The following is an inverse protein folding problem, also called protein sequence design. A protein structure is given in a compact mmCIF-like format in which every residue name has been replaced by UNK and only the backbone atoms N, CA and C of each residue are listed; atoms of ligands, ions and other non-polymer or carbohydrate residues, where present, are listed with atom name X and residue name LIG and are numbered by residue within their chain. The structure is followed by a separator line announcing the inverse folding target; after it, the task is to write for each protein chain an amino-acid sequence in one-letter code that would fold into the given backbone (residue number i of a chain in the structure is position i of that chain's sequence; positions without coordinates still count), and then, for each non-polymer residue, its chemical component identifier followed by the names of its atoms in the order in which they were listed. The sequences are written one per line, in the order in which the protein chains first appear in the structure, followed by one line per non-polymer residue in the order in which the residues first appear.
data_IF_101649012244
#
_entry.id   IF_101649012244
#
_cell.length_a   1.000
_cell.length_b   1.000
_cell.length_c   1.000
_cell.angle_alpha   90.00
_cell.angle_beta   90.00
_cell.angle_gamma   90.00
#
_symmetry.space_group_name_H-M   'P 1'
#
loop_
_entity.id
_entity.type
_entity.pdbx_description
1 polymer ?
#
# COMPACT_ATOMS: atom_id res chain seq x y z
N UNK A 1 -26.47 39.37 -12.19
CA UNK A 1 -26.71 38.19 -11.53
C UNK A 1 -27.29 36.88 -11.82
N UNK A 2 -28.29 37.17 -12.92
CA UNK A 2 -28.63 35.75 -13.30
C UNK A 2 -27.67 35.35 -14.61
N UNK A 3 -26.91 35.60 -14.62
CA UNK A 3 -26.11 35.27 -15.82
C UNK A 3 -25.01 34.94 -15.05
N UNK A 4 -24.23 35.03 -13.91
CA UNK A 4 -23.03 34.91 -13.33
C UNK A 4 -23.70 33.52 -12.44
N UNK A 5 -25.11 33.26 -11.86
CA UNK A 5 -25.19 32.23 -11.26
C UNK A 5 -25.48 31.28 -12.55
N UNK A 6 -26.18 31.48 -13.42
CA UNK A 6 -26.25 29.99 -14.76
C UNK A 6 -24.20 29.55 -14.49
N UNK A 7 -23.29 30.93 -14.48
CA UNK A 7 -22.03 29.99 -14.86
C UNK A 7 -21.66 29.14 -13.80
N UNK A 8 -21.85 29.57 -12.30
CA UNK A 8 -21.40 29.08 -11.57
C UNK A 8 -22.15 27.71 -11.30
N UNK A 9 -23.31 27.50 -11.61
CA UNK A 9 -24.12 26.30 -11.33
C UNK A 9 -24.01 25.25 -12.77
N UNK A 10 -23.71 25.62 -13.62
CA UNK A 10 -22.63 25.30 -15.11
C UNK A 10 -21.49 24.61 -14.54
N UNK A 11 -20.62 25.53 -13.90
CA UNK A 11 -19.29 24.99 -13.42
C UNK A 11 -19.18 23.81 -12.48
N UNK A 12 -20.02 23.66 -11.45
CA UNK A 12 -20.56 23.12 -10.49
C UNK A 12 -21.00 21.79 -10.98
N UNK A 13 -22.11 21.74 -11.72
CA UNK A 13 -22.64 20.47 -12.40
C UNK A 13 -21.41 19.98 -13.57
N UNK A 14 -20.57 21.09 -14.40
CA UNK A 14 -19.65 20.62 -14.98
C UNK A 14 -18.32 19.54 -13.99
N UNK A 15 -18.44 20.06 -12.89
CA UNK A 15 -17.25 18.93 -11.62
C UNK A 15 -18.26 17.58 -11.06
N UNK A 16 -18.96 18.10 -11.17
CA UNK A 16 -19.72 16.67 -10.53
C UNK A 16 -19.91 15.98 -11.40
N UNK A 17 -20.15 16.32 -13.09
CA UNK A 17 -20.32 15.40 -13.86
C UNK A 17 -19.19 14.18 -14.16
N UNK A 18 -17.77 15.46 -13.68
CA UNK A 18 -16.20 14.89 -14.03
C UNK A 18 -15.81 14.09 -13.25
N UNK A 19 -16.06 14.65 -11.84
CA UNK A 19 -16.15 14.09 -10.90
C UNK A 19 -16.59 12.44 -10.92
N UNK A 20 -18.16 12.25 -10.89
CA UNK A 20 -18.56 11.27 -11.48
C UNK A 20 -18.36 10.20 -12.66
N UNK A 21 -17.78 10.84 -13.73
CA UNK A 21 -17.51 10.14 -14.48
C UNK A 21 -16.26 9.30 -14.23
N UNK A 22 -15.69 9.99 -13.32
CA UNK A 22 -14.13 9.41 -13.09
C UNK A 22 -14.30 8.37 -12.31
N UNK A 23 -15.16 8.70 -11.22
CA UNK A 23 -15.41 7.53 -10.24
C UNK A 23 -16.30 6.46 -11.11
N UNK A 24 -16.69 6.66 -11.43
CA UNK A 24 -17.81 5.53 -12.70
C UNK A 24 -17.19 4.68 -13.52
N UNK A 25 -16.15 5.36 -14.20
CA UNK A 25 -15.07 4.52 -15.12
C UNK A 25 -14.14 3.94 -14.50
N UNK A 26 -13.61 3.95 -13.12
CA UNK A 26 -12.62 3.73 -12.39
C UNK A 26 -13.12 2.08 -11.90
N UNK A 27 -14.45 2.59 -11.49
CA UNK A 27 -15.33 1.32 -10.85
C UNK A 27 -15.73 0.20 -11.69
N UNK A 28 -15.72 0.90 -13.30
CA UNK A 28 -16.35 -0.19 -14.07
C UNK A 28 -14.63 -1.20 -14.44
N UNK A 29 -13.60 -0.25 -14.55
CA UNK A 29 -12.56 -0.88 -14.51
C UNK A 29 -12.09 -1.65 -13.43
N UNK A 30 -12.36 -1.72 -12.06
CA UNK A 30 -12.08 -2.53 -11.26
C UNK A 30 -12.50 -3.83 -11.23
N UNK A 31 -13.73 -4.00 -12.09
CA UNK A 31 -14.76 -4.98 -11.96
C UNK A 31 -13.99 -5.59 -13.42
N UNK A 32 -12.70 -5.26 -14.19
CA UNK A 32 -12.57 -6.37 -15.46
C UNK A 32 -11.03 -6.48 -14.43
N UNK A 33 -10.65 -7.69 -14.80
CA UNK A 33 -9.45 -8.22 -14.64
C UNK A 33 -8.48 -8.24 -15.23
N UNK A 34 -7.49 -7.18 -15.41
CA UNK A 34 -6.31 -7.47 -16.24
C UNK A 34 -5.71 -8.82 -16.60
N UNK A 35 -5.98 -9.46 -15.44
CA UNK A 35 -5.27 -10.87 -15.49
C UNK A 35 -6.08 -12.02 -15.22
N UNK A 36 -7.17 -12.11 -16.09
CA UNK A 36 -7.96 -13.34 -15.69
C UNK A 36 -7.53 -14.34 -15.80
N UNK A 37 -6.75 -14.54 -16.31
CA UNK A 37 -5.88 -16.38 -16.18
C UNK A 37 -5.51 -16.80 -15.73
N UNK A 38 -5.90 -17.59 -14.40
CA UNK A 38 -5.29 -18.62 -13.70
C UNK A 38 -3.31 -18.58 -13.90
N UNK A 39 -1.95 -18.01 -13.33
CA UNK A 39 -0.86 -18.37 -13.49
C UNK A 39 -0.38 -20.16 -14.08
N UNK A 40 -0.16 -20.35 -15.02
CA UNK A 40 0.12 -21.38 -16.20
C UNK A 40 0.61 -22.59 -15.33
N UNK A 41 1.75 -22.29 -13.93
CA UNK A 41 2.52 -22.87 -12.91
C UNK A 41 1.83 -22.71 -11.98
N UNK A 42 1.70 -23.89 -11.43
CA UNK A 42 0.90 -24.08 -9.51
C UNK A 42 1.79 -22.98 -8.68
N UNK A 43 0.77 -22.30 -8.07
CA UNK A 43 1.19 -20.98 -7.19
C UNK A 43 2.43 -21.97 -5.81
N UNK A 44 3.27 -21.69 -5.53
CA UNK A 44 4.18 -21.93 -4.62
C UNK A 44 4.85 -21.45 -3.59
N UNK A 45 4.18 -20.06 -3.78
CA UNK A 45 4.86 -19.48 -2.82
C UNK A 45 3.07 -18.68 -2.07
N UNK A 46 3.21 -18.44 -0.53
CA UNK A 46 2.24 -17.77 0.39
C UNK A 46 2.25 -16.08 0.64
N UNK A 47 1.40 -15.67 -0.78
CA UNK A 47 1.78 -14.00 -0.93
C UNK A 47 0.24 -13.19 -0.64
N UNK A 48 0.15 -12.02 -0.34
CA UNK A 48 -0.67 -11.35 -0.56
C UNK A 48 -0.76 -10.29 -0.64
N UNK A 49 -1.97 -9.28 -0.59
CA UNK A 49 -2.29 -7.90 -0.52
C UNK A 49 -3.03 -8.25 0.49
N UNK A 50 -2.63 -7.15 1.70
CA UNK A 50 -3.13 -6.64 3.27
C UNK A 50 -3.66 -5.30 3.05
N UNK A 51 -5.20 -5.37 3.14
CA UNK A 51 -5.65 -4.09 3.22
C UNK A 51 -6.20 -3.43 4.29
N UNK A 52 -5.98 -2.67 4.60
CA UNK A 52 -6.77 -1.95 5.95
C UNK A 52 -8.06 -0.52 5.56
N UNK A 53 -8.13 -1.03 4.11
CA UNK A 53 -9.29 -0.30 4.34
C UNK A 53 -9.04 1.30 3.12
N UNK A 54 -7.89 1.86 3.43
CA UNK A 54 -6.88 3.38 2.90
C UNK A 54 -5.85 3.28 2.22
N UNK A 55 -5.21 1.83 2.60
CA UNK A 55 -3.62 1.48 2.39
C UNK A 55 -3.24 0.06 2.40
N UNK A 56 -2.80 -0.14 1.47
CA UNK A 56 -2.79 -1.77 0.73
C UNK A 56 -1.03 -1.44 1.05
N UNK A 57 -0.53 -3.09 1.40
CA UNK A 57 0.75 -3.86 1.74
C UNK A 57 1.05 -4.81 1.34
N UNK A 58 1.77 -5.02 0.30
CA UNK A 58 2.13 -6.37 0.21
C UNK A 58 2.59 -7.14 0.91
N UNK A 59 2.29 -8.34 1.01
CA UNK A 59 2.34 -9.99 2.19
C UNK A 59 3.36 -10.65 1.66
N UNK A 60 4.53 -10.73 1.97
CA UNK A 60 5.54 -11.81 1.90
C UNK A 60 5.69 -12.70 3.14
N UNK A 61 6.53 -14.05 2.97
CA UNK A 61 7.12 -15.11 3.72
C UNK A 61 8.23 -13.95 4.42
N UNK A 62 8.52 -14.24 5.54
CA UNK A 62 9.44 -12.99 6.13
C UNK A 62 10.34 -14.31 5.70
N UNK A 63 10.69 -15.40 5.19
CA UNK A 63 11.96 -15.93 4.92
C UNK A 63 11.46 -16.66 3.89
N UNK A 64 11.91 -16.66 2.12
CA UNK A 64 12.25 -17.59 1.21
C UNK A 64 13.12 -18.22 1.04
N UNK A 65 13.02 -19.25 -0.38
CA UNK A 65 14.10 -19.33 -1.31
C UNK A 65 14.78 -17.99 -2.03
N UNK A 66 13.71 -17.43 -1.93
CA UNK A 66 14.68 -15.99 -3.18
C UNK A 66 14.93 -14.91 -2.31
N UNK A 67 14.37 -14.61 -1.22
CA UNK A 67 14.71 -13.80 -0.02
C UNK A 67 14.76 -13.92 1.47
N UNK A 68 15.41 -13.59 2.39
CA UNK A 68 15.34 -13.28 3.35
C UNK A 68 15.20 -11.96 3.63
N UNK A 69 14.02 -11.36 4.57
CA UNK A 69 13.68 -10.04 4.65
C UNK A 69 14.23 -9.33 6.10
N UNK A 70 14.43 -10.44 6.89
CA UNK A 70 14.65 -10.31 8.34
C UNK A 70 16.83 -10.01 8.04
N UNK A 71 17.48 -9.72 6.83
CA UNK A 71 18.20 -9.16 6.51
C UNK A 71 18.15 -7.82 6.01
N UNK A 72 17.60 -7.59 5.73
CA UNK A 72 17.13 -5.94 5.30
C UNK A 72 16.29 -5.43 5.80
N UNK A 73 15.19 -5.41 7.41
CA UNK A 73 14.62 -5.27 8.00
C UNK A 73 14.75 -5.80 9.44
N UNK A 74 14.99 -5.38 10.42
CA UNK A 74 15.21 -6.01 11.36
C UNK A 74 14.24 -6.23 12.11
N UNK A 75 13.43 -7.00 12.51
CA UNK A 75 12.44 -7.20 13.53
C UNK A 75 12.61 -6.76 14.60
N UNK A 76 13.52 -6.70 14.87
CA UNK A 76 13.94 -5.56 16.48
C UNK A 76 13.67 -3.88 16.75
N UNK A 77 13.88 -3.45 14.79
CA UNK A 77 13.49 -1.84 14.87
C UNK A 77 11.60 -1.69 15.04
N UNK A 78 11.02 -2.99 14.74
CA UNK A 78 9.30 -2.53 14.80
C UNK A 78 8.68 -2.87 16.07
N UNK A 79 7.87 -1.93 16.41
CA UNK A 79 7.29 -1.99 17.97
C UNK A 79 6.44 -2.96 18.62
N UNK A 80 5.83 -3.72 18.18
CA UNK A 80 4.94 -5.11 18.09
C UNK A 80 5.04 -6.01 17.26
N UNK A 81 6.12 -6.58 17.14
CA UNK A 81 6.77 -8.40 16.33
C UNK A 81 5.67 -9.56 16.79
N UNK A 82 5.01 -10.35 16.62
CA UNK A 82 4.37 -11.40 16.86
C UNK A 82 5.52 -12.56 16.85
N UNK A 83 5.64 -12.78 18.44
CA UNK A 83 6.45 -14.13 18.96
C UNK A 83 6.56 -15.07 17.45
N UNK A 84 5.29 -15.23 16.71
CA UNK A 84 5.20 -16.26 15.69
C UNK A 84 4.82 -15.49 14.40
N UNK A 85 5.98 -14.39 14.03
CA UNK A 85 6.05 -13.50 13.09
C UNK A 85 6.40 -14.51 11.95
N UNK A 86 5.59 -14.72 10.66
CA UNK A 86 6.07 -15.52 9.37
C UNK A 86 6.11 -15.12 8.52
N UNK A 87 5.11 -13.55 8.29
CA UNK A 87 5.35 -13.12 7.04
C UNK A 87 5.51 -11.95 7.70
N UNK A 88 6.03 -10.58 6.12
CA UNK A 88 6.08 -9.53 6.57
C UNK A 88 5.63 -8.61 5.57
N UNK A 89 4.75 -7.52 5.63
CA UNK A 89 3.96 -6.70 5.17
C UNK A 89 4.70 -5.39 4.69
N UNK A 90 4.83 -5.17 3.45
CA UNK A 90 5.63 -3.61 2.93
C UNK A 90 4.87 -2.70 2.31
N UNK A 91 4.10 -1.90 2.67
CA UNK A 91 3.70 -0.44 2.09
C UNK A 91 4.46 0.77 1.87
N UNK A 92 4.21 1.19 1.11
CA UNK A 92 4.83 2.94 0.62
C UNK A 92 3.74 3.66 0.70
N UNK A 93 4.27 5.38 1.33
CA UNK A 93 3.26 6.18 1.11
C UNK A 93 4.50 7.44 1.66
N UNK A 94 3.60 8.60 1.43
CA UNK A 94 4.24 10.04 1.88
C UNK A 94 4.78 9.95 3.12
N UNK A 95 6.02 10.77 3.52
CA UNK A 95 6.67 10.89 4.63
C UNK A 95 5.82 11.94 5.19
N UNK A 96 5.75 13.00 4.78
CA UNK A 96 4.47 13.59 5.85
C UNK A 96 3.47 13.04 6.15
N UNK A 97 2.08 12.67 5.49
CA UNK A 97 1.56 12.22 5.71
C UNK A 97 1.76 11.07 6.68
N UNK A 98 2.71 9.92 6.33
CA UNK A 98 2.90 8.64 7.57
C UNK A 98 3.32 9.48 9.23
N UNK A 99 4.11 10.47 9.12
CA UNK A 99 4.58 10.62 10.27
C UNK A 99 4.16 11.68 11.02
N UNK A 100 2.84 12.42 10.52
CA UNK A 100 2.02 13.73 10.95
C UNK A 100 0.61 13.53 10.88
N UNK A 101 -0.04 12.51 10.34
CA UNK A 101 -1.43 11.96 10.30
C UNK A 101 -1.60 11.01 11.33
N UNK A 102 -1.46 10.75 12.39
CA UNK A 102 -2.21 9.41 12.93
C UNK A 102 -3.44 9.40 13.06
N UNK A 103 -3.90 10.23 12.94
CA UNK A 103 -5.81 10.27 12.84
C UNK A 103 -5.46 11.38 11.55
N UNK A 104 -7.82 10.58 11.03
CA UNK A 104 -8.14 12.06 10.22
C UNK A 104 -8.46 13.36 10.42
N UNK A 105 -8.55 13.56 11.71
CA UNK A 105 -8.39 14.65 12.48
C UNK A 105 -7.02 15.56 12.01
N UNK A 106 -6.03 14.77 11.77
CA UNK A 106 -4.45 15.77 11.53
C UNK A 106 -4.57 16.34 10.39
N UNK A 107 -5.21 15.37 9.20
CA UNK A 107 -5.39 15.77 7.80
C UNK A 107 -5.58 17.64 7.40
N UNK A 108 -4.63 17.45 7.04
CA UNK A 108 -4.32 19.35 6.63
C UNK A 108 -4.26 19.62 4.86
N UNK A 109 -4.97 20.34 4.27
CA UNK A 109 -4.70 20.53 2.79
C UNK A 109 -3.38 20.26 1.84
N UNK A 110 -2.48 21.10 3.27
CA UNK A 110 -1.46 20.95 2.69
C UNK A 110 -0.84 19.46 2.61
N UNK A 111 -0.91 18.92 4.00
CA UNK A 111 -0.69 17.16 3.78
C UNK A 111 -1.50 16.84 2.24
N UNK A 112 -2.29 16.57 2.44
CA UNK A 112 -3.14 16.07 1.58
C UNK A 112 -2.39 16.41 0.15
N UNK A 113 -2.20 17.57 -0.25
CA UNK A 113 -1.84 17.80 -1.21
C UNK A 113 -0.62 17.45 -1.84
N UNK A 114 0.62 17.56 -0.79
CA UNK A 114 1.83 16.78 -0.60
C UNK A 114 1.77 15.60 -1.16
N UNK A 115 0.93 14.73 -0.31
CA UNK A 115 1.43 13.59 -0.74
C UNK A 115 0.59 13.33 -2.11
N UNK A 116 -0.52 13.99 -2.83
CA UNK A 116 -1.01 13.87 -3.78
C UNK A 116 -0.01 14.17 -5.10
N UNK A 117 0.25 15.16 -4.63
CA UNK A 117 1.32 15.76 -5.86
C UNK A 117 2.35 14.88 -5.67
N UNK A 118 3.43 14.14 -5.09
CA UNK A 118 4.32 13.46 -4.65
C UNK A 118 5.47 14.14 -4.11
N UNK A 119 5.25 15.44 -3.59
CA UNK A 119 6.21 16.33 -3.02
C UNK A 119 6.79 16.69 -2.28
N UNK A 120 6.48 15.38 -1.06
CA UNK A 120 7.79 14.72 -0.40
C UNK A 120 8.35 13.71 -0.48
N UNK A 121 9.24 13.20 0.35
CA UNK A 121 9.78 11.99 0.10
C UNK A 121 8.95 10.54 0.64
N UNK A 122 9.22 9.37 0.08
CA UNK A 122 8.67 8.26 0.66
C UNK A 122 8.97 7.21 1.55
N UNK A 123 8.06 6.55 2.29
CA UNK A 123 8.84 5.89 3.51
C UNK A 123 7.66 4.78 3.47
N UNK A 124 8.63 4.06 3.87
CA UNK A 124 8.04 2.43 4.03
C UNK A 124 7.50 2.20 5.14
N UNK A 125 5.86 1.19 5.15
CA UNK A 125 5.82 1.16 6.49
C UNK A 125 5.76 -0.59 6.40
N UNK A 126 6.37 -1.03 7.45
CA UNK A 126 7.01 -2.61 7.56
C UNK A 126 6.25 -2.97 8.95
N UNK A 127 5.51 -3.85 8.43
CA UNK A 127 5.05 -4.85 9.54
C UNK A 127 5.57 -6.03 9.44
N UNK A 128 5.51 -6.91 10.66
CA UNK A 128 5.71 -8.28 11.10
C UNK A 128 4.62 -9.00 11.66
N UNK A 129 4.03 -9.90 10.88
CA UNK A 129 2.65 -10.48 10.96
C UNK A 129 2.70 -12.24 11.20
N UNK A 130 1.92 -12.69 12.04
CA UNK A 130 1.23 -13.68 12.29
C UNK A 130 0.22 -14.35 11.13
N UNK A 131 0.30 -15.42 10.75
CA UNK A 131 -0.81 -16.44 10.12
C UNK A 131 -2.45 -15.84 10.25
N UNK A 132 -2.16 -15.84 11.93
CA UNK A 132 -3.56 -15.37 12.19
C UNK A 132 -4.48 -14.14 11.85
N UNK A 133 -3.30 -12.85 11.53
CA UNK A 133 -3.45 -11.70 11.08
C UNK A 133 -3.95 -11.64 10.52
N UNK A 134 -3.31 -12.58 9.54
CA UNK A 134 -3.87 -12.80 7.69
C UNK A 134 -5.28 -12.91 7.61
N UNK A 135 -5.92 -12.95 9.02
CA UNK A 135 -7.65 -13.48 8.29
C UNK A 135 -8.30 -12.68 7.98
N UNK A 136 -7.77 -11.75 8.05
CA UNK A 136 -9.19 -10.69 7.89
C UNK A 136 -8.24 -9.48 6.62
N UNK A 137 -8.67 -8.85 5.99
CA UNK A 137 -8.37 -7.48 4.98
C UNK A 137 -6.99 -7.96 3.70
N UNK A 138 -6.71 -9.45 3.84
CA UNK A 138 -5.84 -10.20 3.40
C UNK A 138 -6.20 -10.98 2.29
N UNK A 139 -5.76 -10.57 0.64
CA UNK A 139 -6.09 -11.40 -0.49
C UNK A 139 -5.50 -12.16 -1.08
N UNK A 140 -5.51 -13.40 -1.17
CA UNK A 140 -4.28 -13.97 -1.44
C UNK A 140 -3.85 -14.00 -3.03
N UNK A 141 -2.83 -13.57 -3.14
CA UNK A 141 -1.89 -13.39 -4.24
C UNK A 141 -0.93 -14.87 -5.15
N UNK A 142 -1.85 -15.70 -5.66
CA UNK A 142 -1.46 -16.73 -6.32
C UNK A 142 -0.14 -15.97 -7.38
N UNK A 143 1.05 -16.84 -6.69
CA UNK A 143 2.44 -16.61 -7.49
C UNK A 143 3.37 -17.92 -7.73
N UNK A 144 3.69 -17.71 -9.13
CA UNK A 144 4.54 -18.63 -9.43
C UNK A 144 5.79 -18.74 -9.29
N UNK A 145 6.98 -19.32 -8.65
CA UNK A 145 8.07 -19.00 -8.38
C UNK A 145 8.90 -18.03 -9.55
N UNK A 146 8.12 -18.16 -10.55
CA UNK A 146 8.85 -17.00 -11.60
C UNK A 146 8.54 -15.36 -11.16
N UNK A 147 6.94 -15.34 -11.18
CA UNK A 147 6.48 -14.13 -10.42
C UNK A 147 6.71 -13.56 -9.68
N UNK A 148 6.68 -14.46 -8.11
CA UNK A 148 7.20 -13.94 -6.93
C UNK A 148 9.11 -13.29 -7.36
N UNK A 149 9.72 -14.21 -7.98
CA UNK A 149 11.35 -13.64 -8.61
C UNK A 149 10.87 -12.33 -8.71
N UNK A 150 10.19 -11.90 -9.79
CA UNK A 150 9.91 -10.66 -10.31
C UNK A 150 9.47 -9.59 -9.58
N UNK A 151 8.38 -10.24 -8.86
CA UNK A 151 8.12 -9.10 -7.82
C UNK A 151 9.01 -8.68 -6.65
N UNK A 152 10.03 -9.96 -6.02
CA UNK A 152 10.71 -9.35 -5.23
C UNK A 152 12.00 -8.22 -5.84
N UNK A 153 12.68 -8.61 -6.98
CA UNK A 153 13.39 -8.12 -7.87
C UNK A 153 12.69 -6.34 -7.72
N UNK A 154 11.52 -6.27 -8.26
CA UNK A 154 10.82 -5.24 -8.07
C UNK A 154 10.54 -4.31 -6.94
N UNK A 155 10.32 -4.74 -5.79
CA UNK A 155 10.54 -4.32 -4.23
C UNK A 155 11.63 -4.33 -4.53
N UNK A 156 12.54 -4.70 -4.22
CA UNK A 156 14.00 -4.40 -4.08
C UNK A 156 14.81 -2.83 -4.57
N UNK A 157 13.97 -3.01 -6.13
CA UNK A 157 14.76 -2.00 -6.64
C UNK A 157 13.93 -0.73 -6.14
N UNK A 158 13.19 -0.86 -5.74
CA UNK A 158 12.65 0.44 -4.56
C UNK A 158 13.09 0.60 -3.80
N UNK A 159 13.41 -0.08 -3.06
CA UNK A 159 14.26 -0.07 -1.58
C UNK A 159 15.71 0.81 -1.69
N UNK A 160 16.07 1.35 -0.64
CA UNK A 160 17.36 2.32 -0.46
C UNK A 160 18.45 1.19 -0.60
N UNK A 161 20.12 1.45 -1.33
CA UNK A 161 20.94 0.62 -1.12
C UNK A 161 21.15 0.36 0.53
N UNK A 162 21.42 -1.34 0.88
CA UNK A 162 21.98 -1.48 2.10
C UNK A 162 20.71 -1.81 3.22
N UNK A 163 20.97 -1.85 4.65
CA UNK A 163 19.80 -1.67 5.42
C UNK A 163 18.76 -0.94 5.79
N UNK A 164 17.79 -1.30 5.98
CA UNK A 164 16.67 -0.28 6.11
C UNK A 164 16.78 0.42 7.72
N UNK A 165 16.59 1.59 7.76
CA UNK A 165 16.81 2.37 8.98
C UNK A 165 15.19 2.93 9.62
N UNK A 166 14.98 2.54 10.69
CA UNK A 166 13.92 2.77 10.91
C UNK A 166 13.74 4.21 11.62
N UNK A 167 12.80 5.07 11.77
CA UNK A 167 12.73 6.04 12.21
C UNK A 167 12.10 5.91 13.55
N UNK A 168 13.03 6.47 14.36
CA UNK A 168 12.44 6.38 15.98
C UNK A 168 11.73 7.16 16.35
N UNK A 169 10.35 6.13 16.75
CA UNK A 169 9.82 6.95 17.58
C UNK A 169 8.25 6.87 16.28
N UNK A 170 8.39 6.79 15.14
CA UNK A 170 7.41 6.45 14.57
C UNK A 170 6.62 5.65 14.47
N UNK A 171 5.48 4.84 13.78
CA UNK A 171 5.01 3.32 14.06
C UNK A 171 3.50 3.52 14.31
N UNK A 172 2.72 2.65 12.91
CA UNK A 172 1.43 2.40 13.46
C UNK A 172 1.39 1.57 14.08
N UNK A 173 0.21 1.12 15.07
CA UNK A 173 -0.19 0.13 15.93
C UNK A 173 0.25 0.59 17.83
N UNK A 174 -0.36 0.37 18.71
CA UNK A 174 -0.12 0.19 19.96
C UNK A 174 0.88 -1.44 20.17
#
# INVERSE_FOLDING_TARGET
MRRSLRWIAGTLFALVVLVGSYVGVAAALMLMPANAKAPAEPSSVEAYVLSNGVHTDLVFPARSGTIDWTALFDPRDARAVPPDAEFIAIGWGDREFYLHTPTWADLTARRAFGALFGANASLLHVTWLSRAQLRQGAYAMPLSDAQYRRLIDHVRASLPAGRAIAISGAGYGA
#
